data_IF_807638291287
#
_entry.id   IF_807638291287
#
_cell.length_a   1.000
_cell.length_b   1.000
_cell.length_c   1.000
_cell.angle_alpha   90.00
_cell.angle_beta   90.00
_cell.angle_gamma   90.00
#
_symmetry.space_group_name_H-M   'P 1'
#
loop_
_entity.id
_entity.type
_entity.pdbx_description
1 polymer ?
#
# COMPACT_ATOMS: atom_id res chain seq x y z
N UNK A 1 20.01 7.33 15.04
CA UNK A 1 19.76 6.52 14.88
C UNK A 1 19.72 6.14 13.43
N UNK A 2 19.31 7.28 12.77
CA UNK A 2 19.36 7.21 10.98
C UNK A 2 20.58 6.44 10.44
N UNK A 3 21.91 6.86 11.18
CA UNK A 3 23.51 5.98 10.93
C UNK A 3 23.04 4.46 10.88
N UNK A 4 22.62 4.12 12.34
CA UNK A 4 22.55 2.87 12.33
C UNK A 4 21.35 2.35 11.36
N UNK A 5 20.16 2.30 11.05
CA UNK A 5 19.72 2.00 10.15
C UNK A 5 19.94 2.06 8.95
N UNK A 6 21.06 3.17 8.28
CA UNK A 6 22.07 2.99 6.93
C UNK A 6 23.09 1.77 7.44
N UNK A 7 23.63 1.71 8.20
CA UNK A 7 24.43 0.23 8.80
C UNK A 7 23.82 -0.50 8.03
N UNK A 8 22.50 -1.19 8.79
CA UNK A 8 21.99 -1.96 8.60
C UNK A 8 21.26 -2.20 7.06
N UNK A 9 20.91 -1.03 6.37
CA UNK A 9 20.17 -1.21 5.39
C UNK A 9 21.84 -1.48 4.30
N UNK A 10 22.89 -0.96 4.91
CA UNK A 10 24.15 -1.26 3.81
C UNK A 10 24.46 -3.14 3.87
N UNK A 11 24.07 -3.28 5.50
CA UNK A 11 24.79 -4.87 5.14
C UNK A 11 24.05 -5.57 4.45
N UNK A 12 22.64 -5.39 4.70
CA UNK A 12 21.43 -6.38 4.36
C UNK A 12 21.71 -6.16 2.18
N UNK A 13 22.13 -5.15 1.85
CA UNK A 13 22.15 -4.87 0.11
C UNK A 13 24.04 -5.85 0.05
N UNK A 14 24.52 -5.48 1.31
CA UNK A 14 26.35 -6.35 0.97
C UNK A 14 25.62 -7.47 1.08
N UNK A 15 25.13 -8.07 1.80
CA UNK A 15 24.74 -9.54 1.80
C UNK A 15 23.46 -10.29 0.61
N UNK A 16 22.85 -9.72 0.27
CA UNK A 16 22.09 -9.81 -0.63
C UNK A 16 23.05 -9.80 -2.55
N UNK A 17 24.32 -8.63 -2.63
CA UNK A 17 25.29 -8.66 -3.44
C UNK A 17 26.17 -10.17 -3.34
N UNK A 18 26.64 -10.21 -2.27
CA UNK A 18 27.49 -11.18 -2.02
C UNK A 18 27.03 -12.78 -2.16
N UNK A 19 25.45 -13.00 -1.69
CA UNK A 19 25.13 -14.50 -1.57
C UNK A 19 24.32 -14.44 -2.93
N UNK A 20 23.95 -13.25 -4.22
CA UNK A 20 23.27 -13.50 -5.33
C UNK A 20 21.75 -13.04 -4.56
N UNK A 21 21.18 -12.80 -3.54
CA UNK A 21 19.96 -13.11 -3.20
C UNK A 21 19.32 -12.05 -3.54
N UNK A 22 18.15 -12.39 -4.42
CA UNK A 22 17.00 -11.47 -4.96
C UNK A 22 15.76 -10.84 -3.82
N UNK A 23 15.21 -9.88 -3.44
CA UNK A 23 14.87 -8.71 -2.73
C UNK A 23 13.50 -9.67 -1.94
N UNK A 24 13.17 -10.61 -2.67
CA UNK A 24 11.93 -11.59 -2.16
C UNK A 24 12.41 -12.49 -1.74
N UNK A 25 13.76 -13.31 -1.56
CA UNK A 25 14.25 -14.08 -0.75
C UNK A 25 14.41 -13.63 1.01
N UNK A 26 14.42 -12.22 1.19
CA UNK A 26 15.28 -12.02 2.31
C UNK A 26 13.77 -12.27 3.59
N UNK A 27 14.03 -11.94 4.58
CA UNK A 27 13.06 -12.23 5.39
C UNK A 27 11.90 -10.78 5.73
N UNK A 28 10.96 -10.82 6.09
CA UNK A 28 10.20 -9.73 5.90
C UNK A 28 10.28 -8.56 6.40
N UNK A 29 11.31 -8.49 7.64
CA UNK A 29 11.80 -7.59 8.13
C UNK A 29 13.10 -7.20 7.95
N UNK A 30 13.63 -7.99 6.97
CA UNK A 30 14.60 -6.60 6.30
C UNK A 30 13.97 -6.69 5.10
N UNK A 31 13.07 -6.45 4.03
CA UNK A 31 12.79 -6.28 3.31
C UNK A 31 11.69 -4.70 3.89
N UNK A 32 11.11 -4.84 4.75
CA UNK A 32 10.23 -3.61 5.40
C UNK A 32 11.09 -2.41 6.10
N UNK A 33 12.08 -3.20 6.44
CA UNK A 33 13.10 -2.37 6.71
C UNK A 33 13.94 -1.68 5.63
N UNK A 34 14.25 -2.09 4.46
CA UNK A 34 14.78 -1.52 3.22
C UNK A 34 14.15 -1.05 2.35
N UNK A 35 12.93 -0.97 2.64
CA UNK A 35 11.42 0.08 2.26
C UNK A 35 10.92 1.33 2.70
N UNK A 36 11.22 0.96 4.29
CA UNK A 36 11.13 2.17 5.41
C UNK A 36 12.35 2.94 4.97
N UNK A 37 13.34 2.26 4.88
CA UNK A 37 14.97 3.22 4.70
C UNK A 37 14.72 3.85 3.38
N UNK A 38 14.75 3.54 2.14
CA UNK A 38 14.42 3.76 1.33
C UNK A 38 13.59 5.86 1.07
N UNK A 39 12.32 5.32 1.93
CA UNK A 39 11.10 6.31 2.01
C UNK A 39 12.12 7.55 2.46
N UNK A 40 12.82 7.32 3.96
CA UNK A 40 13.24 7.56 4.71
C UNK A 40 14.73 8.80 4.38
N UNK A 41 15.54 7.85 3.39
CA UNK A 41 16.55 8.60 2.47
C UNK A 41 15.87 9.50 1.42
N UNK A 42 14.90 9.29 0.68
CA UNK A 42 14.48 10.25 -0.18
C UNK A 42 14.02 12.13 0.24
N UNK A 43 13.82 11.67 1.60
CA UNK A 43 12.78 13.15 2.15
C UNK A 43 14.42 13.37 2.54
N UNK A 44 15.29 12.95 3.19
CA UNK A 44 16.65 13.77 3.66
C UNK A 44 17.45 14.19 2.44
N UNK A 45 17.54 13.42 1.66
CA UNK A 45 17.98 13.66 -0.42
C UNK A 45 17.22 14.99 -0.55
N UNK A 46 15.75 15.44 -0.57
CA UNK A 46 15.05 16.17 -0.92
C UNK A 46 15.69 17.67 0.12
N UNK A 47 15.27 17.46 1.24
CA UNK A 47 16.31 17.92 2.54
C UNK A 47 17.77 18.50 2.50
N UNK A 48 18.53 17.88 1.95
CA UNK A 48 19.81 17.99 1.70
C UNK A 48 20.02 18.85 0.02
N UNK A 49 19.58 18.76 -0.31
CA UNK A 49 19.69 19.19 -1.39
C UNK A 49 18.75 20.66 -1.27
N UNK A 50 17.92 20.88 -0.65
CA UNK A 50 17.06 22.91 -0.55
C UNK A 50 18.41 22.81 0.27
N UNK A 51 18.96 22.53 1.25
CA UNK A 51 20.62 22.96 2.04
C UNK A 51 21.52 23.47 1.17
N UNK A 52 21.60 23.34 0.19
CA UNK A 52 22.77 23.59 -0.92
C UNK A 52 22.73 25.15 -0.86
N UNK A 53 21.74 26.08 -0.93
CA UNK A 53 22.33 27.60 -1.37
C UNK A 53 22.66 27.76 -0.34
N UNK A 54 23.55 29.39 0.09
CA UNK A 54 23.74 29.83 1.44
C UNK A 54 22.24 30.40 1.71
N UNK A 55 22.03 30.66 2.80
CA UNK A 55 20.56 31.16 3.47
C UNK A 55 19.69 30.38 3.62
N UNK A 56 19.56 28.76 3.05
CA UNK A 56 18.34 28.04 2.77
C UNK A 56 18.33 27.44 4.07
N UNK A 57 18.82 27.37 4.97
CA UNK A 57 19.18 26.99 6.21
C UNK A 57 18.16 27.04 6.75
N UNK A 58 18.07 28.30 7.24
CA UNK A 58 16.85 28.77 7.71
C UNK A 58 15.87 28.68 7.36
N UNK A 59 15.28 28.87 6.22
CA UNK A 59 14.12 28.61 4.97
C UNK A 59 14.32 26.84 5.34
N UNK A 60 14.80 25.98 5.81
CA UNK A 60 14.68 24.76 5.65
C UNK A 60 14.24 24.31 7.32
N UNK A 61 14.72 25.00 7.96
CA UNK A 61 13.94 25.20 9.30
C UNK A 61 12.46 25.34 9.42
N UNK A 62 12.31 26.73 8.87
CA UNK A 62 11.25 27.15 8.79
C UNK A 62 9.94 26.10 8.09
N UNK A 63 10.50 25.93 6.71
CA UNK A 63 9.81 24.52 6.26
C UNK A 63 9.77 23.32 7.17
N UNK A 64 10.54 23.00 8.15
CA UNK A 64 10.54 21.52 8.67
C UNK A 64 9.31 21.87 10.13
N UNK A 65 9.13 23.27 10.29
CA UNK A 65 8.03 23.72 11.24
C UNK A 65 6.99 24.10 10.67
N UNK A 66 7.12 24.35 8.97
CA UNK A 66 5.21 24.02 9.11
C UNK A 66 5.08 23.16 8.22
N UNK A 67 5.58 22.38 7.80
CA UNK A 67 5.79 21.01 7.06
C UNK A 67 6.29 19.52 7.58
N UNK A 68 6.13 19.47 8.39
CA UNK A 68 6.79 18.46 9.66
C UNK A 68 6.55 17.07 8.74
N UNK A 69 5.34 16.63 8.16
CA UNK A 69 4.89 15.32 7.42
C UNK A 69 5.44 15.55 6.03
N UNK A 70 5.83 15.99 5.45
CA UNK A 70 6.99 16.25 4.16
C UNK A 70 8.17 15.93 4.36
N UNK A 71 8.81 16.77 5.57
CA UNK A 71 10.31 16.94 5.79
C UNK A 71 11.11 16.12 6.47
N UNK A 72 10.15 15.84 7.86
CA UNK A 72 10.60 14.95 8.74
C UNK A 72 10.69 13.67 8.25
N UNK A 73 11.67 13.09 8.72
CA UNK A 73 11.48 11.36 9.18
C UNK A 73 10.72 11.24 10.38
N UNK A 74 9.97 9.77 10.09
CA UNK A 74 8.80 9.47 10.96
C UNK A 74 9.59 9.46 12.33
N UNK A 75 10.64 8.93 12.58
CA UNK A 75 11.45 9.11 14.25
C UNK A 75 11.80 10.73 15.02
N UNK A 76 10.95 11.53 13.86
CA UNK A 76 11.04 13.12 14.44
C UNK A 76 10.04 13.23 15.15
N UNK A 77 8.84 12.23 14.95
CA UNK A 77 7.17 12.89 15.12
C UNK A 77 6.81 12.49 16.86
N UNK A 78 6.20 13.50 17.04
CA UNK A 78 5.76 12.87 18.52
C UNK A 78 4.26 12.20 18.42
N UNK A 79 4.42 10.88 19.56
CA UNK A 79 3.06 9.45 19.02
C UNK A 79 1.84 10.04 18.51
N UNK A 80 1.36 11.52 19.27
CA UNK A 80 0.37 12.23 18.52
C UNK A 80 0.10 12.79 17.05
N UNK A 81 1.41 13.38 16.73
CA UNK A 81 1.89 13.73 14.96
C UNK A 81 1.62 12.52 14.43
N UNK A 82 2.59 11.23 14.89
CA UNK A 82 2.22 10.05 14.17
C UNK A 82 0.72 9.86 13.69
N UNK A 83 -0.30 9.38 14.40
CA UNK A 83 -1.50 9.28 14.65
C UNK A 83 -2.31 10.26 13.80
N UNK A 84 -2.25 11.54 13.81
CA UNK A 84 -2.85 12.61 13.33
C UNK A 84 -2.07 12.59 11.47
N UNK A 85 -0.77 12.31 11.33
CA UNK A 85 -0.49 12.08 10.21
C UNK A 85 -0.95 10.65 9.23
N UNK A 86 -0.64 9.76 10.24
CA UNK A 86 -1.28 8.33 9.22
C UNK A 86 -3.21 8.61 9.07
N UNK A 87 -3.69 9.58 9.82
CA UNK A 87 -5.30 9.80 9.88
C UNK A 87 -5.31 11.01 8.55
N UNK A 88 -4.76 12.04 8.66
CA UNK A 88 -4.60 12.41 7.19
C UNK A 88 -4.52 11.75 5.49
N UNK A 89 -3.47 11.62 6.09
CA UNK A 89 -3.28 10.04 4.61
C UNK A 89 -4.00 9.41 4.34
N UNK A 90 -4.92 8.72 5.55
CA UNK A 90 -6.31 7.82 5.42
C UNK A 90 -7.32 8.70 4.69
N UNK A 91 -7.62 9.64 5.00
CA UNK A 91 -8.63 10.60 4.41
C UNK A 91 -8.37 10.75 2.85
N UNK A 92 -6.99 11.26 2.94
CA UNK A 92 -6.69 11.21 1.28
C UNK A 92 -6.62 9.46 0.72
N UNK A 93 -6.56 9.09 0.97
CA UNK A 93 -7.07 7.66 0.56
C UNK A 93 -8.05 7.36 0.39
N UNK A 94 -9.16 7.80 0.68
CA UNK A 94 -10.28 7.32 1.26
C UNK A 94 -10.92 8.22 0.28
N UNK A 95 -10.48 8.97 -0.26
CA UNK A 95 -10.85 10.05 -1.20
C UNK A 95 -10.86 9.96 -2.99
N UNK A 96 -10.37 8.76 -2.79
CA UNK A 96 -10.21 7.76 -4.09
C UNK A 96 -10.86 6.39 -4.33
N UNK A 97 -11.57 6.33 -3.49
CA UNK A 97 -12.34 5.45 -3.13
C UNK A 97 -14.06 5.06 -4.09
N UNK A 98 -14.10 5.68 -4.07
CA UNK A 98 -15.59 5.97 -4.46
C UNK A 98 -15.10 6.09 -6.39
N UNK A 99 -13.90 6.83 -6.39
CA UNK A 99 -13.60 6.63 -7.99
C UNK A 99 -13.55 5.07 -8.91
N UNK A 100 -12.85 4.62 -8.01
CA UNK A 100 -11.69 3.20 -8.05
C UNK A 100 -13.14 1.94 -7.93
N UNK A 101 -14.68 2.58 -7.23
CA UNK A 101 -15.52 1.86 -7.52
C UNK A 101 -16.09 1.61 -8.15
N UNK A 102 -16.34 4.11 -8.81
CA UNK A 102 -17.10 3.84 -10.06
C UNK A 102 -16.40 2.74 -11.30
N UNK A 103 -14.99 3.15 -11.57
CA UNK A 103 -14.12 2.89 -12.41
C UNK A 103 -14.35 1.20 -12.54
N UNK A 104 -14.33 0.20 -11.67
CA UNK A 104 -14.88 -1.17 -11.26
C UNK A 104 -16.21 -1.29 -11.74
N UNK A 105 -16.89 -0.70 -11.54
CA UNK A 105 -18.71 -1.10 -11.45
C UNK A 105 -18.47 -0.53 -13.36
N UNK A 106 -17.70 0.62 -13.91
CA UNK A 106 -18.08 0.57 -15.46
C UNK A 106 -17.39 -0.60 -16.22
N UNK A 107 -16.19 -1.05 -15.11
CA UNK A 107 -15.33 -2.16 -15.86
C UNK A 107 -16.25 -3.58 -16.28
N UNK A 108 -17.17 -3.42 -14.95
CA UNK A 108 -17.93 -4.63 -14.91
C UNK A 108 -19.19 -4.83 -16.31
N UNK A 109 -19.28 -3.89 -17.26
CA UNK A 109 -20.06 -4.17 -18.05
C UNK A 109 -19.22 -4.60 -19.74
N UNK A 110 -17.37 -4.49 -19.53
CA UNK A 110 -16.62 -5.10 -20.50
C UNK A 110 -16.81 -6.65 -19.85
N UNK A 111 -16.91 -7.03 -19.35
CA UNK A 111 -16.57 -8.45 -18.54
C UNK A 111 -17.46 -9.44 -19.61
N UNK A 112 -17.33 -10.07 -20.73
CA UNK A 112 -17.87 -11.06 -21.06
C UNK A 112 -18.50 -12.40 -20.98
N UNK A 113 -17.91 -12.67 -19.69
CA UNK A 113 -18.21 -14.11 -19.27
C UNK A 113 -19.64 -13.62 -18.27
N UNK A 114 -21.24 -13.74 -18.13
CA UNK A 114 -21.91 -13.05 -17.30
C UNK A 114 -21.75 -13.45 -16.09
N UNK A 115 -21.63 -14.80 -15.91
CA UNK A 115 -21.22 -15.01 -14.25
C UNK A 115 -20.20 -14.52 -13.51
N UNK A 116 -19.14 -14.24 -14.08
CA UNK A 116 -17.81 -13.16 -13.48
C UNK A 116 -18.45 -11.97 -13.42
N UNK A 117 -19.30 -11.01 -14.75
CA UNK A 117 -19.76 -9.74 -14.47
C UNK A 117 -20.67 -9.85 -13.24
N UNK A 118 -21.79 -10.70 -12.84
CA UNK A 118 -22.51 -10.49 -11.77
C UNK A 118 -21.88 -10.62 -10.38
N UNK A 119 -20.92 -11.40 -10.63
CA UNK A 119 -19.97 -11.52 -9.21
C UNK A 119 -19.54 -10.39 -9.34
N UNK A 120 -19.21 -9.84 -10.35
CA UNK A 120 -18.15 -8.73 -10.10
C UNK A 120 -19.00 -7.02 -9.84
N UNK A 121 -20.55 -7.38 -10.05
CA UNK A 121 -21.56 -6.09 -9.86
C UNK A 121 -22.20 -6.44 -8.40
N UNK A 122 -21.92 -8.04 -8.06
CA UNK A 122 -22.54 -7.74 -6.86
C UNK A 122 -21.62 -7.50 -5.93
N UNK A 123 -19.91 -7.78 -5.59
CA UNK A 123 -19.03 -7.25 -5.09
C UNK A 123 -19.27 -6.09 -4.95
N UNK A 124 -19.25 -4.93 -6.22
CA UNK A 124 -19.32 -3.57 -5.94
C UNK A 124 -20.57 -2.94 -5.25
N UNK A 125 -21.89 -3.47 -5.51
CA UNK A 125 -23.12 -3.67 -4.72
C UNK A 125 -22.63 -3.61 -3.35
N UNK A 126 -22.03 -4.66 -2.72
CA UNK A 126 -21.57 -5.46 -1.19
C UNK A 126 -21.33 -4.06 -1.19
N UNK A 127 -20.12 -3.92 -1.63
CA UNK A 127 -19.09 -2.61 -1.02
C UNK A 127 -19.84 -1.07 -0.95
N UNK A 128 -20.67 -1.16 -2.05
CA UNK A 128 -21.45 -0.01 -1.44
C UNK A 128 -22.17 0.27 -0.81
N UNK A 129 -23.19 -1.12 -0.23
CA UNK A 129 -24.32 -1.25 0.69
C UNK A 129 -23.40 -1.48 2.16
N UNK A 130 -22.35 -0.70 2.30
CA UNK A 130 -21.31 -1.24 3.43
C UNK A 130 -20.50 -2.40 3.96
N UNK A 131 -20.69 -3.50 3.73
CA UNK A 131 -20.42 -4.82 3.75
C UNK A 131 -19.26 -5.25 3.14
N UNK A 132 -18.92 -5.94 4.02
CA UNK A 132 -17.02 -5.99 3.89
C UNK A 132 -17.24 -7.35 2.77
N UNK A 133 -16.63 -7.60 2.10
CA UNK A 133 -16.30 -8.33 1.05
C UNK A 133 -15.55 -9.55 1.60
N UNK A 134 -15.70 -11.10 1.36
CA UNK A 134 -14.66 -12.05 1.67
C UNK A 134 -14.27 -12.45 0.57
N UNK A 135 -13.09 -13.21 1.33
CA UNK A 135 -11.86 -13.14 0.53
C UNK A 135 -12.00 -14.33 -0.78
N UNK A 136 -13.47 -15.09 -0.72
CA UNK A 136 -13.50 -15.83 -1.48
C UNK A 136 -14.09 -14.75 -2.46
N UNK A 137 -15.03 -13.92 -2.57
CA UNK A 137 -15.59 -13.10 -3.00
C UNK A 137 -14.72 -12.29 -4.27
N UNK A 138 -13.75 -12.20 -3.50
CA UNK A 138 -12.33 -11.12 -4.25
C UNK A 138 -11.84 -12.35 -5.05
N UNK A 139 -11.55 -13.35 -4.67
CA UNK A 139 -10.51 -14.14 -5.28
C UNK A 139 -11.67 -14.81 -6.42
N UNK A 140 -13.04 -15.44 -6.29
CA UNK A 140 -13.38 -15.68 -7.64
C UNK A 140 -13.30 -14.54 -9.26
N UNK A 141 -12.87 -13.15 -8.83
CA UNK A 141 -12.66 -12.41 -9.92
C UNK A 141 -11.52 -12.79 -10.99
N UNK A 142 -10.38 -13.13 -10.34
CA UNK A 142 -8.80 -12.94 -10.52
C UNK A 142 -9.10 -12.97 -11.69
N UNK A 143 -9.98 -13.63 -12.55
CA UNK A 143 -9.33 -13.82 -13.93
C UNK A 143 -9.69 -12.57 -14.86
N UNK A 144 -10.28 -11.63 -14.46
CA UNK A 144 -11.26 -10.35 -14.49
C UNK A 144 -9.76 -8.93 -14.88
N UNK A 145 -8.91 -9.68 -13.53
CA UNK A 145 -7.67 -8.56 -13.28
C UNK A 145 -6.37 -9.61 -14.07
N UNK A 146 -6.34 -10.29 -14.92
CA UNK A 146 -5.07 -10.98 -15.38
C UNK A 146 -5.17 -10.24 -16.82
N UNK A 147 -5.85 -9.89 -17.18
CA UNK A 147 -5.87 -9.63 -18.87
C UNK A 147 -6.82 -8.35 -19.06
N UNK A 148 -8.21 -8.21 -19.82
CA UNK A 148 -9.00 -7.27 -20.12
C UNK A 148 -10.00 -8.07 -19.13
N UNK A 149 -11.44 -6.73 -18.75
CA UNK A 149 -10.85 -5.48 -18.48
C UNK A 149 -9.87 -4.64 -17.75
N UNK A 150 -9.69 -5.40 -16.41
CA UNK A 150 -8.98 -5.13 -15.20
C UNK A 150 -7.68 -5.09 -15.47
N UNK A 151 -6.64 -5.45 -15.95
CA UNK A 151 -5.61 -5.93 -15.60
C UNK A 151 -4.83 -4.46 -15.74
N UNK A 152 -3.03 -4.52 -15.60
CA UNK A 152 -2.69 -3.49 -15.87
C UNK A 152 -2.07 -2.58 -16.75
N UNK A 153 -2.01 -3.37 -17.89
CA UNK A 153 -2.24 -3.17 -19.02
C UNK A 153 -3.28 -1.64 -19.51
N UNK A 154 -4.47 -2.46 -19.02
CA UNK A 154 -6.08 -1.67 -19.66
C UNK A 154 -6.18 -1.30 -18.95
N UNK A 155 -5.55 -0.07 -17.58
CA UNK A 155 -5.83 0.64 -16.58
C UNK A 155 -6.09 1.73 -17.35
N UNK A 156 -6.88 2.37 -17.10
CA UNK A 156 -7.42 3.87 -17.38
C UNK A 156 -6.39 5.10 -17.02
N UNK A 157 -5.91 5.73 -17.64
CA UNK A 157 -5.33 6.84 -16.66
C UNK A 157 -5.61 7.75 -15.43
N UNK A 158 -7.04 7.79 -15.65
CA UNK A 158 -7.78 8.32 -14.48
C UNK A 158 -7.93 7.49 -13.32
N UNK A 159 -8.38 6.24 -13.58
CA UNK A 159 -8.46 4.74 -12.56
C UNK A 159 -7.03 4.97 -11.91
N UNK A 160 -5.82 4.75 -12.75
CA UNK A 160 -4.11 4.74 -12.43
C UNK A 160 -4.26 5.74 -11.33
N UNK A 161 -4.39 7.59 -11.38
CA UNK A 161 -4.42 7.98 -11.02
C UNK A 161 -4.94 7.78 -8.88
N UNK A 162 -6.35 7.07 -9.07
CA UNK A 162 -7.11 7.19 -8.18
C UNK A 162 -6.62 5.73 -7.59
N UNK A 163 -5.91 4.43 -8.04
CA UNK A 163 -5.20 3.38 -7.62
C UNK A 163 -3.94 4.20 -6.81
N UNK A 164 -3.55 4.87 -7.47
CA UNK A 164 -1.86 5.55 -7.03
C UNK A 164 -2.69 6.17 -5.55
N UNK A 165 -3.04 6.98 -5.66
CA UNK A 165 -3.67 7.92 -4.15
C UNK A 165 -3.93 7.13 -3.56
N UNK A 166 -4.97 5.76 -3.65
CA UNK A 166 -5.43 5.01 -2.73
C UNK A 166 -3.89 4.41 -2.70
N UNK A 167 -3.28 3.77 -2.94
CA UNK A 167 -1.76 3.39 -2.30
C UNK A 167 -0.76 4.28 -1.66
N UNK A 168 -1.29 5.62 -1.60
CA UNK A 168 -0.15 6.63 -0.70
C UNK A 168 0.73 7.23 -2.20
N UNK A 169 1.05 6.65 -3.38
CA UNK A 169 1.95 6.79 -4.42
C UNK A 169 1.27 8.43 -5.16
N UNK A 170 2.44 8.90 -5.95
CA UNK A 170 2.45 10.11 -6.57
C UNK A 170 1.46 9.88 -7.30
N UNK A 171 0.19 10.82 -7.30
CA UNK A 171 -0.99 10.31 -8.38
C UNK A 171 -0.71 11.03 -9.97
N UNK A 172 0.23 12.61 -9.78
CA UNK A 172 0.44 13.14 -10.74
C UNK A 172 1.70 13.21 -11.97
N UNK A 173 2.04 11.68 -12.56
CA UNK A 173 2.99 11.26 -12.78
C UNK A 173 2.53 11.04 -14.06
N UNK A 174 3.24 10.90 -15.47
CA UNK A 174 2.74 10.77 -16.27
C UNK A 174 2.09 8.82 -16.81
N UNK A 175 1.16 8.88 -17.51
CA UNK A 175 0.34 6.84 -17.00
C UNK A 175 1.56 6.37 -17.44
N UNK A 176 2.37 6.15 -18.39
CA UNK A 176 3.32 5.03 -18.36
C UNK A 176 4.29 4.57 -17.17
N UNK A 177 4.86 5.87 -16.54
CA UNK A 177 5.44 5.66 -15.32
C UNK A 177 4.52 5.35 -14.23
N UNK A 178 3.10 5.81 -14.40
CA UNK A 178 2.81 5.50 -13.31
C UNK A 178 1.91 4.29 -13.32
N UNK A 179 1.81 3.42 -14.52
CA UNK A 179 1.67 2.05 -14.47
C UNK A 179 2.97 1.30 -14.08
N UNK A 180 4.09 1.54 -14.25
CA UNK A 180 5.27 1.04 -13.88
C UNK A 180 5.41 1.00 -12.20
N UNK A 181 5.07 2.35 -11.70
CA UNK A 181 5.35 2.62 -10.16
C UNK A 181 4.01 1.84 -9.67
N UNK A 182 3.05 1.92 -10.32
CA UNK A 182 2.13 0.88 -9.43
C UNK A 182 2.18 -0.39 -9.51
N UNK A 183 2.84 -1.22 -10.32
CA UNK A 183 2.94 -2.38 -10.88
C UNK A 183 4.26 -3.16 -9.97
N UNK A 184 5.52 -2.08 -9.97
CA UNK A 184 6.68 -2.18 -9.25
C UNK A 184 6.01 -2.23 -7.35
N UNK A 185 5.54 -1.54 -7.19
CA UNK A 185 4.82 -0.86 -5.65
C UNK A 185 4.20 -2.79 -5.28
N UNK A 186 3.14 -2.86 -6.32
CA UNK A 186 2.16 -3.91 -5.96
C UNK A 186 3.04 -5.00 -5.58
N UNK A 187 4.18 -5.24 -7.28
CA UNK A 187 4.40 -6.56 -6.82
C UNK A 187 5.89 -7.03 -5.41
N UNK A 188 5.89 -5.59 -5.30
CA UNK A 188 7.07 -5.39 -3.59
C UNK A 188 5.90 -6.02 -2.79
N UNK A 189 4.56 -5.13 -2.39
CA UNK A 189 4.01 -5.53 -1.53
C UNK A 189 3.57 -7.06 -1.70
N UNK A 190 3.56 -7.58 -2.75
CA UNK A 190 3.30 -9.19 -2.66
C UNK A 190 4.16 -9.89 -2.17
N UNK A 191 5.54 -9.80 -2.46
CA UNK A 191 6.83 -10.01 -2.03
C UNK A 191 6.48 -9.73 -0.72
N UNK A 192 6.27 -8.98 -0.16
CA UNK A 192 6.23 -8.93 1.53
C UNK A 192 5.05 -9.93 2.24
N UNK A 193 3.97 -9.43 1.51
CA UNK A 193 2.93 -10.61 1.99
C UNK A 193 3.37 -12.06 1.83
N UNK A 194 4.03 -12.66 0.88
CA UNK A 194 4.85 -14.00 0.93
C UNK A 194 5.46 -14.28 1.87
N UNK A 195 6.90 -13.49 2.33
CA UNK A 195 7.41 -13.11 3.24
C UNK A 195 6.77 -13.36 4.53
N UNK A 196 5.65 -12.26 5.08
CA UNK A 196 4.88 -12.53 6.11
C UNK A 196 4.01 -13.62 6.43
N UNK A 197 3.58 -14.70 5.43
CA UNK A 197 2.93 -15.74 5.60
C UNK A 197 4.05 -16.54 6.04
N UNK A 198 5.26 -16.78 5.36
CA UNK A 198 5.94 -17.55 6.09
C UNK A 198 6.59 -17.42 7.40
N UNK A 199 6.61 -15.89 7.71
CA UNK A 199 6.95 -15.04 9.11
C UNK A 199 5.91 -15.99 10.09
N UNK A 200 4.76 -16.08 9.92
CA UNK A 200 3.50 -15.84 10.51
C UNK A 200 3.12 -14.72 11.09
N UNK A 201 1.68 -14.51 11.26
CA UNK A 201 1.20 -13.52 11.81
C UNK A 201 1.20 -13.36 13.45
N UNK A 202 1.37 -14.52 14.05
CA UNK A 202 1.42 -14.44 15.35
C UNK A 202 2.93 -13.78 16.19
N UNK A 203 4.02 -13.94 15.20
CA UNK A 203 5.22 -13.35 15.64
C UNK A 203 5.54 -12.24 15.43
N UNK A 204 4.55 -11.37 14.87
CA UNK A 204 4.56 -9.77 14.80
C UNK A 204 4.04 -9.07 16.22
N UNK A 205 4.67 -8.45 16.58
CA UNK A 205 4.43 -7.55 17.48
C UNK A 205 3.52 -6.50 17.55
N UNK A 206 2.52 -6.19 17.99
CA UNK A 206 1.28 -4.80 17.71
C UNK A 206 1.52 -4.00 16.91
N UNK A 207 2.81 -3.43 17.15
CA UNK A 207 3.01 -1.82 16.31
C UNK A 207 3.61 -2.80 14.64
N UNK A 208 4.15 -3.78 14.75
CA UNK A 208 4.51 -4.85 12.95
C UNK A 208 2.92 -4.90 12.58
N UNK A 209 2.13 -5.35 13.21
CA UNK A 209 0.50 -5.79 12.63
C UNK A 209 0.25 -3.96 12.14
N UNK A 210 0.11 -3.29 13.29
CA UNK A 210 -0.56 -1.60 12.85
C UNK A 210 0.33 -1.43 11.50
N UNK A 211 1.39 -1.42 11.26
CA UNK A 211 2.01 -0.85 10.20
C UNK A 211 1.93 -1.46 9.65
N UNK A 212 1.89 -2.98 9.07
CA UNK A 212 1.14 -4.10 8.02
C UNK A 212 0.09 -3.63 7.68
N UNK A 213 -0.56 -3.36 8.75
CA UNK A 213 -2.40 -3.25 8.10
C UNK A 213 -2.53 -2.04 7.25
N UNK A 214 -2.04 -0.72 7.88
CA UNK A 214 -1.85 0.43 7.64
C UNK A 214 -0.90 0.50 5.94
N UNK A 215 -0.28 -0.21 5.55
CA UNK A 215 0.66 -0.52 4.37
C UNK A 215 -0.13 -0.75 3.17
N UNK A 216 -1.04 -1.55 3.75
CA UNK A 216 -2.08 -2.40 2.71
C UNK A 216 -3.33 -1.76 3.04
N UNK A 217 -3.52 -0.54 3.70
CA UNK A 217 -5.21 -0.24 3.17
C UNK A 217 -5.97 0.29 4.33
N UNK A 218 -5.46 -0.05 5.84
CA UNK A 218 -6.33 -0.25 6.12
C UNK A 218 -5.70 1.12 7.42
N UNK A 219 -7.01 1.90 8.03
CA UNK A 219 -6.61 2.57 9.09
C UNK A 219 -6.50 1.76 10.34
N UNK A 220 -5.68 1.08 10.61
CA UNK A 220 -5.15 0.60 12.10
C UNK A 220 -4.87 1.25 13.16
N UNK A 221 -5.04 2.33 13.30
CA UNK A 221 -4.57 3.81 14.85
C UNK A 221 -5.78 3.32 15.53
N UNK A 222 -6.76 3.32 14.88
CA UNK A 222 -8.20 3.42 15.37
C UNK A 222 -8.54 1.87 15.96
N UNK A 223 -8.30 0.68 15.49
CA UNK A 223 -8.48 -0.42 15.39
C UNK A 223 -8.16 -1.57 16.82
N UNK A 224 -8.75 -2.23 17.07
CA UNK A 224 -7.85 -3.38 17.84
C UNK A 224 -6.81 -4.19 17.11
N UNK A 225 -5.64 -5.22 18.16
CA UNK A 225 -4.83 -5.61 17.87
C UNK A 225 -5.02 -6.72 17.13
N UNK A 226 -6.54 -7.68 17.88
CA UNK A 226 -7.18 -9.21 17.20
C UNK A 226 -7.58 -8.65 16.13
N UNK A 227 -8.15 -7.71 15.68
CA UNK A 227 -8.94 -7.18 14.52
C UNK A 227 -8.36 -6.89 13.10
N UNK A 228 -7.09 -6.31 13.48
CA UNK A 228 -6.19 -6.04 12.69
C UNK A 228 -5.23 -7.67 12.10
N UNK A 229 -5.32 -8.25 13.08
CA UNK A 229 -4.18 -9.81 12.50
C UNK A 229 -5.73 -10.28 12.08
N UNK A 230 -6.56 -10.58 12.48
CA UNK A 230 -7.81 -11.04 11.41
C UNK A 230 -7.73 -10.40 10.23
N UNK A 231 -8.14 -9.53 10.02
CA UNK A 231 -7.97 -8.60 8.58
C UNK A 231 -7.18 -9.01 7.67
N UNK A 232 -5.23 -8.68 8.54
CA UNK A 232 -4.11 -9.06 7.83
C UNK A 232 -4.36 -10.68 7.59
N UNK A 233 -4.71 -11.40 8.14
CA UNK A 233 -5.13 -12.63 7.77
C UNK A 233 -6.15 -12.98 6.17
N UNK A 234 -6.98 -12.10 6.58
CA UNK A 234 -7.83 -12.59 5.13
C UNK A 234 -7.02 -11.75 3.83
N UNK A 235 -6.35 -10.66 4.09
CA UNK A 235 -5.44 -9.87 3.37
C UNK A 235 -4.20 -10.91 2.47
N UNK A 236 -3.55 -11.20 3.88
CA UNK A 236 -2.99 -12.72 3.32
C UNK A 236 -3.43 -13.79 2.29
N UNK A 237 -4.34 -14.44 2.57
CA UNK A 237 -5.39 -15.05 1.98
C UNK A 237 -5.45 -14.59 0.51
N UNK A 238 -6.00 -13.78 0.20
CA UNK A 238 -6.12 -13.12 -0.66
C UNK A 238 -4.72 -12.93 -1.87
N UNK A 239 -3.98 -12.05 -0.85
CA UNK A 239 -2.38 -11.95 -1.89
C UNK A 239 -2.22 -12.97 -2.09
N UNK A 240 -1.42 -13.80 -1.12
CA UNK A 240 -0.52 -15.07 -1.51
C UNK A 240 -1.54 -16.44 -2.71
N UNK A 241 -2.70 -16.43 -2.43
CA UNK A 241 -3.43 -16.86 -3.53
C UNK A 241 -3.16 -16.17 -5.16
N UNK A 242 -2.89 -15.01 -5.16
CA UNK A 242 -2.47 -14.43 -6.71
C UNK A 242 -1.30 -14.65 -7.28
N UNK A 243 -1.53 -14.87 -8.44
CA UNK A 243 -0.49 -14.75 -9.51
C UNK A 243 0.31 -13.37 -10.42
N UNK A 244 1.24 -13.46 -10.79
CA UNK A 244 2.04 -11.73 -11.11
C UNK A 244 1.06 -11.00 -11.86
N UNK A 245 0.43 -12.15 -12.88
CA UNK A 245 -0.88 -11.14 -14.04
C UNK A 245 -1.92 -10.97 -13.40
N UNK A 246 -2.54 -11.70 -12.00
CA UNK A 246 -3.04 -11.24 -11.38
C UNK A 246 -3.51 -10.09 -10.45
N UNK A 247 -2.24 -9.66 -10.24
CA UNK A 247 -1.76 -8.71 -8.87
C UNK A 247 -2.52 -7.11 -9.46
N UNK A 248 -3.18 -6.48 -10.37
CA UNK A 248 -4.07 -5.88 -10.84
C UNK A 248 -5.39 -5.97 -9.43
N UNK A 249 -5.69 -7.12 -8.86
CA UNK A 249 -7.10 -7.64 -8.43
C UNK A 249 -6.45 -6.99 -6.54
N UNK A 250 -5.29 -7.58 -6.05
CA UNK A 250 -4.10 -7.20 -5.10
C UNK A 250 -4.24 -5.44 -4.98
N UNK A 251 -4.23 -4.76 -5.98
CA UNK A 251 -4.03 -3.42 -6.17
C UNK A 251 -5.65 -2.68 -6.07
N UNK A 252 -6.86 -3.42 -6.58
CA UNK A 252 -8.42 -3.02 -6.24
C UNK A 252 -8.59 -3.47 -4.77
N UNK A 253 -7.91 -4.52 -4.02
CA UNK A 253 -8.14 -5.19 -2.73
C UNK A 253 -7.89 -4.22 -1.85
N UNK A 254 -6.94 -3.27 -1.83
CA UNK A 254 -6.83 -2.41 -1.33
C UNK A 254 -8.09 -1.54 -0.70
N UNK A 255 -8.68 -1.49 -1.78
CA UNK A 255 -9.78 -0.19 -1.60
C UNK A 255 -11.17 -1.27 -0.92
N UNK A 256 -11.32 -2.56 -1.87
CA UNK A 256 -12.36 -3.14 -1.57
C UNK A 256 -12.37 -3.97 0.29
N UNK A 257 -11.37 -4.33 0.75
CA UNK A 257 -11.19 -4.70 2.19
C UNK A 257 -11.14 -3.88 2.74
N UNK A 258 -10.51 -2.30 2.74
CA UNK A 258 -10.57 -1.05 3.80
C UNK A 258 -11.70 -0.48 3.96
N UNK A 259 -12.83 -0.16 2.88
CA UNK A 259 -13.67 0.70 3.08
C UNK A 259 -15.04 0.90 4.35
N UNK A 260 -14.99 -0.50 3.92
CA UNK A 260 -16.22 -1.20 5.55
C UNK A 260 -15.67 -1.88 6.21
N UNK A 261 -14.40 -2.09 6.38
CA UNK A 261 -13.79 -2.66 7.93
C UNK A 261 -13.96 -1.76 9.33
N UNK A 262 -14.42 -0.95 9.08
CA UNK A 262 -14.36 0.18 10.32
C UNK A 262 -16.06 0.05 10.82
N UNK A 263 -16.91 0.01 9.78
CA UNK A 263 -18.31 -0.12 10.00
C UNK A 263 -18.71 -1.05 10.54
N UNK A 264 -18.34 -2.45 9.88
CA UNK A 264 -18.61 -3.89 10.46
C UNK A 264 -18.82 -4.12 11.80
N UNK A 265 -19.70 -3.87 12.52
CA UNK A 265 -19.94 -3.15 13.85
C UNK A 265 -19.84 -2.30 14.67
N UNK A 266 -21.58 -1.68 14.76
CA UNK A 266 -21.92 -1.57 15.80
C UNK A 266 -23.00 -3.06 16.17
#
# INVERSE_FOLDING_TARGET
MLWADGKKARRIKADMWKQNLKFHQLSYREMEHLRQFRRDITKCLFVGLISIPPFANYLVFLLMYLFPRQLLVKHFWTPKQQIDFLDVYHGLRRQSHSEVLTHLRRASTFVSHEKLRRHLTDLCTKVQSGTHPTAQDVLALRDCFSTYPLGFSQLQASQMRALSQAMLLTPYLPPPLLRRRLKSHTIVIHQLDRALAKLGIGQLTAQEVKSACYLRGLNSTHIADDRCRAWLGEWLHISCSLKEPELSLLLHSVVLLSTNYLETRR
#
